data_IF_089339908124
#
_entry.id   IF_089339908124
#
_cell.length_a   1.000
_cell.length_b   1.000
_cell.length_c   1.000
_cell.angle_alpha   90.00
_cell.angle_beta   90.00
_cell.angle_gamma   90.00
#
_symmetry.space_group_name_H-M   'P 1'
#
loop_
_entity.id
_entity.type
_entity.pdbx_description
1 polymer ?
#
# COMPACT_ATOMS: atom_id res chain seq x y z
N UNK A 1 -1.61 -20.03 1.37
CA UNK A 1 -2.86 -18.99 1.05
C UNK A 1 -2.65 -18.13 1.85
N UNK A 2 -2.73 -18.15 2.99
CA UNK A 2 -2.31 -16.80 4.18
C UNK A 2 -1.26 -15.52 4.04
N UNK A 3 0.14 -16.28 3.62
CA UNK A 3 1.18 -15.26 3.62
C UNK A 3 1.34 -14.89 2.25
N UNK A 4 0.61 -15.50 1.09
CA UNK A 4 0.60 -15.52 -0.43
C UNK A 4 0.19 -13.95 -0.58
N UNK A 5 -1.50 -13.87 0.21
CA UNK A 5 -2.31 -12.45 0.14
C UNK A 5 -1.50 -10.97 0.51
N UNK A 6 -0.62 -11.33 1.48
CA UNK A 6 -0.14 -9.99 2.51
C UNK A 6 1.11 -9.55 1.06
N UNK A 7 1.32 -10.79 0.48
CA UNK A 7 3.10 -10.66 -0.10
C UNK A 7 2.73 -9.83 -1.14
N UNK A 8 1.81 -10.76 -1.98
CA UNK A 8 1.04 -9.56 -3.19
C UNK A 8 0.47 -8.43 -3.02
N UNK A 9 -0.18 -8.06 -2.00
CA UNK A 9 -0.32 -6.84 -1.50
C UNK A 9 0.19 -5.85 -1.23
N UNK A 10 1.62 -6.37 -0.98
CA UNK A 10 3.33 -5.48 -0.68
C UNK A 10 3.68 -5.37 -1.96
N UNK A 11 4.01 -6.50 -2.64
CA UNK A 11 4.85 -6.74 -3.73
C UNK A 11 4.23 -5.56 -4.61
N UNK A 12 3.24 -6.14 -5.37
CA UNK A 12 2.51 -4.96 -6.26
C UNK A 12 3.10 -3.55 -5.82
N UNK A 13 2.17 -3.38 -4.89
CA UNK A 13 2.15 -1.77 -5.18
C UNK A 13 3.62 -1.11 -4.42
N UNK A 14 4.76 -1.84 -4.07
CA UNK A 14 5.90 -0.91 -3.90
C UNK A 14 6.68 -0.95 -5.56
N UNK A 15 5.88 -2.40 -6.74
CA UNK A 15 6.83 -1.88 -7.88
C UNK A 15 6.04 -0.77 -8.48
N UNK A 16 4.65 -0.58 -8.27
CA UNK A 16 4.05 0.44 -8.92
C UNK A 16 4.50 1.74 -8.10
N UNK A 17 4.46 1.68 -7.11
CA UNK A 17 5.08 2.84 -5.91
C UNK A 17 6.12 3.80 -6.66
N UNK A 18 7.52 2.64 -7.10
CA UNK A 18 8.81 2.66 -7.49
C UNK A 18 8.50 3.19 -8.55
N UNK A 19 7.93 2.60 -9.94
CA UNK A 19 7.27 3.12 -11.27
C UNK A 19 6.72 4.42 -11.41
N UNK A 20 5.57 4.87 -10.62
CA UNK A 20 4.97 6.04 -11.04
C UNK A 20 5.88 6.99 -10.59
N UNK A 21 6.36 7.05 -9.31
CA UNK A 21 7.46 7.78 -8.67
C UNK A 21 8.43 8.20 -10.29
N UNK A 22 9.51 7.25 -10.53
CA UNK A 22 9.80 7.36 -11.52
C UNK A 22 9.56 8.09 -12.54
N UNK A 23 8.13 8.12 -13.01
CA UNK A 23 7.57 8.57 -13.67
C UNK A 23 7.19 9.91 -13.75
N UNK A 24 7.55 10.51 -12.52
CA UNK A 24 6.76 11.48 -12.05
C UNK A 24 4.92 11.91 -11.83
N UNK A 25 4.70 10.72 -11.58
CA UNK A 25 2.91 10.40 -11.33
C UNK A 25 2.71 10.70 -9.43
N UNK A 26 3.77 11.49 -8.97
CA UNK A 26 3.79 11.15 -7.38
C UNK A 26 1.94 11.89 -6.72
N UNK A 27 1.45 12.38 -7.23
CA UNK A 27 0.25 12.67 -7.42
C UNK A 27 -1.14 11.19 -7.63
N UNK A 28 -0.13 10.14 -8.20
CA UNK A 28 -1.37 8.99 -7.85
C UNK A 28 -0.85 8.30 -7.16
N UNK A 29 0.16 8.49 -6.57
CA UNK A 29 0.60 7.09 -5.51
C UNK A 29 0.18 7.80 -4.10
N UNK A 30 0.10 9.28 -3.71
CA UNK A 30 -0.95 9.77 -2.89
C UNK A 30 -1.79 9.30 -2.66
N UNK A 31 -2.54 9.47 -3.78
CA UNK A 31 -3.97 9.32 -3.82
C UNK A 31 -4.52 7.73 -3.88
N UNK A 32 -3.66 7.01 -3.95
CA UNK A 32 -3.84 5.18 -3.85
C UNK A 32 -3.25 4.94 -2.29
N UNK A 33 -2.31 5.91 -1.63
CA UNK A 33 -1.99 5.68 -0.42
C UNK A 33 -3.35 6.29 0.62
N UNK A 34 -4.06 7.22 0.07
CA UNK A 34 -4.92 7.77 0.60
C UNK A 34 -6.28 6.78 0.82
N UNK A 35 -6.46 6.17 -0.62
CA UNK A 35 -7.81 5.73 -0.66
C UNK A 35 -7.41 4.52 0.29
N UNK A 36 -6.09 3.59 0.26
CA UNK A 36 -5.92 2.43 1.05
C UNK A 36 -5.93 2.54 2.75
N UNK A 37 -5.44 3.84 3.30
CA UNK A 37 -5.65 4.56 4.12
C UNK A 37 -7.22 4.52 4.89
N UNK A 38 -8.12 5.16 4.36
CA UNK A 38 -9.28 5.41 4.42
C UNK A 38 -10.15 3.88 4.50
N UNK A 39 -9.67 3.02 3.53
CA UNK A 39 -10.67 1.85 3.32
C UNK A 39 -10.00 0.62 5.00
N UNK A 40 -8.36 1.33 5.18
CA UNK A 40 -7.88 0.49 6.54
C UNK A 40 -8.71 1.10 7.41
N UNK A 41 -8.94 2.44 7.70
CA UNK A 41 -9.80 3.01 9.04
C UNK A 41 -10.80 2.61 8.87
N UNK A 42 -11.61 2.90 7.42
CA UNK A 42 -13.24 1.83 7.65
C UNK A 42 -13.41 0.66 8.04
N UNK A 43 -12.20 -0.39 7.53
CA UNK A 43 -12.44 -1.87 8.00
C UNK A 43 -12.05 -1.59 9.35
N UNK A 44 -11.11 -1.04 9.94
CA UNK A 44 -11.03 -0.91 11.70
C UNK A 44 -12.41 -0.91 12.44
N UNK A 45 -12.96 0.32 11.73
CA UNK A 45 -14.32 0.79 12.72
C UNK A 45 -15.46 -0.28 12.06
N UNK A 46 -15.70 -0.68 11.23
CA UNK A 46 -16.60 -1.54 10.87
C UNK A 46 -16.43 -2.93 11.60
N UNK A 47 -15.32 -3.34 11.74
CA UNK A 47 -14.64 -4.71 12.61
C UNK A 47 -14.82 -4.69 13.96
N UNK A 48 -14.59 -3.35 14.39
CA UNK A 48 -15.36 -3.23 15.68
C UNK A 48 -16.38 -3.03 16.28
N UNK A 49 -17.38 -3.09 15.09
CA UNK A 49 -19.11 -3.30 15.63
C UNK A 49 -19.65 -4.45 15.14
N UNK A 50 -18.80 -5.08 14.41
CA UNK A 50 -18.92 -6.74 13.91
C UNK A 50 -18.99 -7.42 15.26
N UNK A 51 -19.92 -7.80 15.36
CA UNK A 51 -19.50 -9.65 16.38
C UNK A 51 -19.65 -11.10 15.36
N UNK A 52 -18.81 -11.74 16.08
CA UNK A 52 -18.32 -13.07 15.41
C UNK A 52 -17.77 -12.76 14.21
N UNK A 53 -17.89 -13.40 13.44
CA UNK A 53 -16.78 -14.02 12.35
C UNK A 53 -16.98 -12.85 11.31
N UNK A 54 -17.58 -11.97 11.19
CA UNK A 54 -17.56 -11.16 10.08
C UNK A 54 -16.24 -9.50 11.06
N UNK A 55 -16.49 -9.71 11.69
CA UNK A 55 -15.01 -8.84 12.73
C UNK A 55 -13.84 -9.33 12.35
N UNK A 56 -13.52 -10.67 12.51
CA UNK A 56 -12.37 -11.05 11.63
C UNK A 56 -11.76 -10.80 10.18
N UNK A 57 -12.96 -11.28 9.38
CA UNK A 57 -12.80 -10.28 8.09
C UNK A 57 -12.69 -9.09 7.38
N UNK A 58 -12.79 -8.36 8.39
CA UNK A 58 -12.65 -6.75 8.63
C UNK A 58 -11.21 -6.48 9.03
N UNK A 59 -10.47 -7.41 10.00
CA UNK A 59 -9.09 -7.50 10.66
C UNK A 59 -8.28 -8.09 9.40
N UNK A 60 -8.38 -8.95 8.85
CA UNK A 60 -7.97 -9.55 7.55
C UNK A 60 -7.61 -8.52 6.55
N UNK A 61 -9.15 -8.23 6.31
CA UNK A 61 -8.20 -6.84 5.02
C UNK A 61 -7.80 -5.57 5.71
N UNK A 62 -8.18 -5.26 6.54
CA UNK A 62 -6.97 -4.38 7.37
C UNK A 62 -5.74 -4.55 7.38
N UNK A 63 -5.41 -5.78 8.15
CA UNK A 63 -3.93 -6.26 8.13
C UNK A 63 -3.52 -7.17 7.25
N UNK A 64 -3.75 -7.52 6.72
CA UNK A 64 -3.39 -8.53 5.66
C UNK A 64 -3.60 -8.14 3.72
N UNK A 65 -4.41 -6.83 4.13
CA UNK A 65 -4.23 -6.62 2.34
C UNK A 65 -3.85 -4.81 2.46
N UNK A 66 -4.52 -3.95 3.26
CA UNK A 66 -4.29 -2.71 3.12
C UNK A 66 -3.27 -1.97 3.51
N UNK A 67 -3.00 -2.31 4.80
CA UNK A 67 -1.42 -1.99 5.82
C UNK A 67 -0.18 -2.33 4.74
N UNK A 68 0.48 -3.93 4.13
CA UNK A 68 1.14 -4.40 3.26
C UNK A 68 1.13 -3.37 2.05
N UNK A 69 -0.36 -3.66 1.71
CA UNK A 69 -0.47 -2.29 0.27
C UNK A 69 0.08 -0.98 0.63
N UNK A 70 -0.13 -0.13 1.90
CA UNK A 70 0.13 1.14 2.03
C UNK A 70 1.92 1.48 2.07
N UNK A 71 2.19 -0.12 2.93
CA UNK A 71 4.06 -0.17 3.11
C UNK A 71 4.79 -0.36 1.94
N UNK A 72 3.99 -1.14 0.94
CA UNK A 72 4.51 -1.49 -0.18
C UNK A 72 5.20 -0.10 -1.00
N UNK A 73 3.53 0.56 -1.22
CA UNK A 73 3.38 2.11 -2.18
C UNK A 73 4.36 2.88 -1.51
N UNK A 74 4.83 2.93 -0.04
CA UNK A 74 5.76 3.98 0.83
C UNK A 74 7.37 3.63 0.17
N UNK A 75 7.25 2.46 0.50
CA UNK A 75 8.71 1.74 0.51
C UNK A 75 8.89 1.50 -1.10
N UNK A 76 8.03 1.28 -2.13
CA UNK A 76 8.32 1.51 -3.75
C UNK A 76 8.49 3.09 -3.81
N UNK A 77 8.17 3.61 -3.53
CA UNK A 77 7.82 5.42 -3.80
C UNK A 77 9.31 5.72 -3.32
N UNK A 78 9.58 5.57 -2.41
CA UNK A 78 10.77 5.66 -1.70
C UNK A 78 12.14 5.23 -2.38
N UNK A 79 12.10 4.48 -3.03
CA UNK A 79 13.20 3.74 -4.09
C UNK A 79 13.33 4.30 -4.91
N UNK A 80 11.86 4.78 -5.64
CA UNK A 80 11.93 5.10 -6.80
C UNK A 80 12.32 6.42 -6.94
N UNK A 81 11.87 7.15 -6.25
CA UNK A 81 12.93 8.50 -5.70
C UNK A 81 14.42 8.39 -5.92
N UNK A 82 15.10 7.63 -4.90
CA UNK A 82 16.09 7.64 -4.55
C UNK A 82 17.13 7.16 -5.79
N UNK A 83 16.21 6.17 -6.54
CA UNK A 83 16.71 5.81 -8.28
C UNK A 83 16.88 7.19 -9.24
N UNK A 84 15.61 7.79 -9.01
CA UNK A 84 15.31 9.14 -10.04
C UNK A 84 16.74 9.92 -9.68
N UNK A 85 16.74 10.75 -8.16
CA UNK A 85 18.15 11.23 -8.01
C UNK A 85 19.33 10.70 -8.74
N UNK A 86 19.44 9.44 -8.81
CA UNK A 86 20.96 9.07 -8.90
C UNK A 86 21.02 9.20 -10.20
N UNK A 87 20.10 9.20 -11.00
CA UNK A 87 20.24 9.43 -12.66
C UNK A 87 20.26 10.99 -12.57
N UNK A 88 19.84 12.02 -12.12
CA UNK A 88 19.62 12.93 -12.41
C UNK A 88 21.72 13.81 -11.84
N UNK A 89 22.26 13.20 -10.58
CA UNK A 89 23.08 12.62 -10.99
C UNK A 89 24.65 12.37 -11.53
N UNK A 90 23.99 12.12 -12.48
CA UNK A 90 25.04 11.29 -14.01
C UNK A 90 24.63 11.60 -14.88
N UNK A 91 23.96 12.92 -15.04
CA UNK A 91 23.48 14.00 -16.12
C UNK A 91 24.36 14.85 -15.89
#
# INVERSE_FOLDING_TARGET
MVYVIPLLCFVIPLIAGAVLLRAGRGVIVAVLVVVLAVLLAWAIWKGRQASGWDGIGYAIVAMLMCAPGILGLLVGSAVGWWQARRKGLRG
#
